data_IF_690943959600
#
_entry.id   IF_690943959600
#
_cell.length_a   1.000
_cell.length_b   1.000
_cell.length_c   1.000
_cell.angle_alpha   90.00
_cell.angle_beta   90.00
_cell.angle_gamma   90.00
#
_symmetry.space_group_name_H-M   'P 1'
#
loop_
_entity.id
_entity.type
_entity.pdbx_description
1 polymer ?
#
# COMPACT_ATOMS: atom_id res chain seq x y z
N UNK A 1 -18.15 14.56 5.54
CA UNK A 1 -16.48 15.05 4.85
C UNK A 1 -15.97 15.44 5.79
N UNK A 2 -14.60 14.87 6.51
CA UNK A 2 -14.02 15.31 7.31
C UNK A 2 -13.50 16.33 7.49
N UNK A 3 -13.63 17.32 8.53
CA UNK A 3 -12.76 18.87 8.45
C UNK A 3 -11.37 19.16 8.20
N UNK A 4 -10.91 20.00 8.45
CA UNK A 4 -9.34 20.19 7.98
C UNK A 4 -9.13 20.42 9.38
N UNK A 5 -10.03 20.76 10.45
CA UNK A 5 -9.14 20.58 12.30
C UNK A 5 -9.53 19.17 12.65
N UNK A 6 -10.22 18.62 12.07
CA UNK A 6 -10.17 16.63 12.62
C UNK A 6 -8.92 16.44 11.57
N UNK A 7 -8.26 16.89 10.17
CA UNK A 7 -7.14 16.58 9.56
C UNK A 7 -6.21 16.85 10.45
N UNK A 8 -6.27 18.24 10.93
CA UNK A 8 -5.42 18.82 11.65
C UNK A 8 -4.73 18.28 12.91
N UNK A 9 -5.84 17.57 13.95
CA UNK A 9 -5.50 16.96 14.86
C UNK A 9 -4.72 15.57 15.08
N UNK A 10 -5.18 14.69 13.44
CA UNK A 10 -4.77 13.71 13.23
C UNK A 10 -3.24 13.43 13.14
N UNK A 11 -2.82 14.51 12.06
CA UNK A 11 -1.79 14.83 11.51
C UNK A 11 -1.06 15.28 12.79
N UNK A 12 -0.78 15.89 14.35
CA UNK A 12 -0.51 16.23 15.03
C UNK A 12 -0.20 15.00 16.02
N UNK A 13 -0.91 14.11 15.93
CA UNK A 13 -0.86 12.64 16.93
C UNK A 13 -0.09 12.25 16.06
N UNK A 14 -0.25 11.49 14.99
CA UNK A 14 0.84 10.84 13.78
C UNK A 14 2.31 11.51 13.69
N UNK A 15 2.22 12.55 14.05
CA UNK A 15 3.46 13.34 13.23
C UNK A 15 3.53 13.42 11.80
N UNK A 16 2.63 13.81 11.23
CA UNK A 16 3.10 13.59 9.57
C UNK A 16 2.29 14.93 8.84
N UNK A 17 2.02 14.89 7.29
CA UNK A 17 1.44 16.35 6.71
C UNK A 17 0.29 16.05 7.01
N UNK A 18 -0.26 16.90 6.62
CA UNK A 18 -1.83 17.27 6.12
C UNK A 18 -2.17 16.54 4.52
N UNK A 19 -1.22 16.76 3.76
CA UNK A 19 -0.94 15.91 2.24
C UNK A 19 -1.51 14.22 3.11
N UNK A 20 -0.59 14.12 3.28
CA UNK A 20 -0.73 12.69 3.69
C UNK A 20 -2.08 12.21 4.32
N UNK A 21 -2.48 12.76 5.51
CA UNK A 21 -3.65 12.35 6.46
C UNK A 21 -4.57 12.47 5.18
N UNK A 22 -4.86 13.69 4.03
CA UNK A 22 -5.79 13.90 3.32
C UNK A 22 -5.66 12.35 2.18
N UNK A 23 -4.76 12.15 2.06
CA UNK A 23 -4.20 11.19 0.82
C UNK A 23 -5.15 9.31 1.41
N UNK A 24 -4.60 9.29 2.66
CA UNK A 24 -5.03 8.25 3.81
C UNK A 24 -6.50 8.70 3.47
N UNK A 25 -7.00 9.52 4.36
CA UNK A 25 -8.53 9.76 3.94
C UNK A 25 -9.11 9.49 3.01
N UNK A 26 -8.93 9.63 1.55
CA UNK A 26 -9.19 9.18 0.58
C UNK A 26 -9.04 7.81 0.38
N UNK A 27 -7.46 7.26 0.69
CA UNK A 27 -7.37 5.99 0.32
C UNK A 27 -8.75 5.28 1.54
N UNK A 28 -9.10 5.63 2.71
CA UNK A 28 -10.21 4.68 3.58
C UNK A 28 -11.49 4.74 2.57
N UNK A 29 -11.74 6.12 1.66
CA UNK A 29 -13.48 6.28 1.67
C UNK A 29 -13.50 5.24 0.58
N UNK A 30 -12.50 5.34 -0.72
CA UNK A 30 -12.55 4.02 -1.59
C UNK A 30 -11.99 2.35 -1.03
N UNK A 31 -11.55 2.40 -0.03
CA UNK A 31 -11.62 1.26 0.44
C UNK A 31 -12.28 0.47 1.15
N UNK A 32 -13.46 1.61 2.16
CA UNK A 32 -14.98 1.18 2.87
C UNK A 32 -15.60 1.10 1.66
N UNK A 33 -15.75 2.16 -0.24
CA UNK A 33 -16.65 1.90 -1.05
C UNK A 33 -16.08 -0.04 -1.93
N UNK A 34 -14.87 -0.20 -1.72
CA UNK A 34 -14.92 -1.13 -2.80
C UNK A 34 -14.59 -2.06 -2.09
N UNK A 35 -14.60 -2.28 -0.66
CA UNK A 35 -14.91 -3.38 0.49
C UNK A 35 -16.63 -4.19 0.10
N UNK A 36 -17.45 -3.64 -0.10
CA UNK A 36 -18.85 -4.00 -0.82
C UNK A 36 -18.97 -4.59 -1.83
N UNK A 37 -17.76 -5.30 -2.28
CA UNK A 37 -16.98 -6.07 -3.55
C UNK A 37 -15.92 -6.88 -3.09
N UNK A 38 -15.79 -6.84 -1.63
CA UNK A 38 -14.95 -7.87 -1.14
C UNK A 38 -13.84 -9.45 -1.44
N UNK A 39 -15.16 -9.94 -2.07
CA UNK A 39 -15.11 -11.50 -2.44
C UNK A 39 -14.59 -11.53 -3.59
N UNK A 40 -14.32 -10.02 -4.55
CA UNK A 40 -13.54 -10.01 -6.16
C UNK A 40 -12.38 -9.24 -5.86
N UNK A 41 -11.38 -8.50 -4.57
CA UNK A 41 -10.41 -7.87 -4.13
C UNK A 41 -9.65 -8.64 -3.14
N UNK A 42 -8.47 -8.53 -3.31
CA UNK A 42 -7.66 -8.59 -2.21
C UNK A 42 -6.46 -7.89 -1.94
N UNK A 43 -6.96 -7.05 -1.28
CA UNK A 43 -5.87 -5.91 -0.95
C UNK A 43 -4.27 -6.31 -0.30
N UNK A 44 -3.23 -5.59 -0.85
CA UNK A 44 -2.31 -5.82 -0.66
C UNK A 44 -0.98 -5.16 -0.60
N UNK A 45 0.30 -5.21 -0.64
CA UNK A 45 1.67 -4.03 -0.83
C UNK A 45 1.60 -2.95 0.37
N UNK A 46 2.46 -2.03 0.02
CA UNK A 46 2.36 -0.96 1.17
C UNK A 46 1.89 -0.53 1.70
N UNK A 47 0.62 -0.26 1.29
CA UNK A 47 -1.00 0.64 1.45
C UNK A 47 -1.83 -0.55 2.78
N UNK A 48 -1.41 -1.66 2.17
CA UNK A 48 -2.09 -2.74 3.20
C UNK A 48 -1.22 -3.04 4.25
N UNK A 49 0.18 -2.90 4.05
CA UNK A 49 0.61 -2.98 5.59
C UNK A 49 0.52 -1.67 6.66
N UNK A 50 0.24 -0.50 5.87
CA UNK A 50 -0.01 0.74 6.59
C UNK A 50 -1.49 0.62 7.38
N UNK A 51 -2.41 0.74 6.40
CA UNK A 51 -3.53 0.57 7.03
C UNK A 51 -4.19 -0.69 7.69
N UNK A 52 -3.60 -1.93 7.68
CA UNK A 52 -4.18 -2.95 7.91
C UNK A 52 -2.96 -3.69 9.46
N UNK A 53 -1.65 -3.31 8.90
CA UNK A 53 -0.80 -4.16 9.58
C UNK A 53 0.12 -3.05 10.59
N UNK A 54 -0.30 -2.10 10.44
CA UNK A 54 0.68 -1.37 11.26
C UNK A 54 1.80 -0.12 10.68
N UNK A 55 2.09 -0.42 9.38
CA UNK A 55 3.41 -0.21 9.34
C UNK A 55 3.61 1.75 8.76
N UNK A 56 4.81 1.78 9.56
CA UNK A 56 4.90 3.34 10.23
C UNK A 56 5.12 4.06 8.69
N UNK A 57 5.88 3.59 7.73
CA UNK A 57 5.96 4.76 6.78
C UNK A 57 4.69 5.02 5.94
N UNK A 58 4.79 6.13 5.22
CA UNK A 58 3.68 6.67 4.55
C UNK A 58 3.47 5.47 3.06
N UNK A 59 2.54 5.65 2.51
CA UNK A 59 2.60 4.47 1.32
C UNK A 59 1.57 5.19 0.84
N UNK A 60 1.42 5.11 -0.64
CA UNK A 60 0.53 6.07 -1.30
C UNK A 60 -0.14 5.48 -3.00
N UNK A 61 0.16 4.55 -3.16
CA UNK A 61 -0.82 3.35 -4.17
C UNK A 61 -1.31 2.43 -3.33
N UNK A 62 -2.75 2.11 -4.03
CA UNK A 62 -3.61 0.81 -3.40
C UNK A 62 -3.36 -0.43 -4.37
N UNK A 63 -2.49 -1.53 -4.24
CA UNK A 63 -2.37 -2.51 -4.84
C UNK A 63 -3.81 -3.71 -4.00
N UNK A 64 -4.16 -4.09 -5.55
CA UNK A 64 -5.47 -5.56 -5.33
C UNK A 64 -5.02 -6.34 -5.74
N UNK A 65 -5.17 -7.62 -5.44
CA UNK A 65 -5.24 -8.62 -6.71
C UNK A 65 -6.98 -8.82 -7.03
N UNK A 66 -7.08 -9.67 -7.97
CA UNK A 66 -8.48 -10.29 -8.60
C UNK A 66 -8.01 -10.90 -9.85
N UNK A 67 -9.38 -11.22 -10.51
CA UNK A 67 -9.39 -12.39 -11.23
C UNK A 67 -10.59 -11.73 -11.86
N UNK A 68 -11.32 -10.48 -11.82
CA UNK A 68 -12.19 -10.03 -12.89
C UNK A 68 -11.03 -9.36 -13.87
N UNK A 69 -12.16 -9.82 -14.78
CA UNK A 69 -11.79 -8.84 -16.50
C UNK A 69 -11.69 -7.39 -16.57
N UNK A 70 -11.14 -6.60 -16.69
CA UNK A 70 -10.73 -5.13 -17.43
C UNK A 70 -12.38 -4.56 -17.53
N UNK A 71 -13.28 -4.89 -18.26
CA UNK A 71 -14.71 -4.41 -17.73
C UNK A 71 -15.63 -4.00 -16.29
N UNK A 72 -15.29 -5.60 -15.77
CA UNK A 72 -16.14 -5.83 -14.28
C UNK A 72 -15.31 -4.87 -13.54
N UNK A 73 -13.84 -4.49 -13.61
CA UNK A 73 -13.22 -4.01 -12.78
C UNK A 73 -13.80 -2.23 -13.03
N UNK A 74 -13.78 -2.00 -14.05
CA UNK A 74 -14.13 -0.88 -14.28
C UNK A 74 -15.65 -0.56 -13.87
N UNK A 75 -16.19 -1.34 -13.83
CA UNK A 75 -17.68 -0.58 -13.74
C UNK A 75 -17.81 -0.63 -12.17
N UNK A 76 -17.10 -1.48 -11.23
CA UNK A 76 -16.82 -1.80 -10.20
C UNK A 76 -16.23 -0.21 -9.48
N UNK A 77 -15.24 0.13 -10.00
CA UNK A 77 -14.29 1.03 -9.86
C UNK A 77 -15.42 2.78 -9.87
N UNK A 78 -16.09 2.78 -11.31
CA UNK A 78 -16.89 3.49 -11.49
C UNK A 78 -18.00 3.95 -10.27
N UNK A 79 -18.22 2.72 -9.28
CA UNK A 79 -19.70 2.62 -8.65
C UNK A 79 -18.84 2.26 -7.38
N UNK A 80 -17.82 2.45 -6.83
CA UNK A 80 -16.77 2.81 -5.94
C UNK A 80 -16.41 4.43 -5.96
N UNK A 81 -16.76 5.09 -7.25
CA UNK A 81 -16.35 6.46 -7.61
C UNK A 81 -17.41 7.59 -6.29
N UNK A 82 -18.57 6.46 -6.98
CA UNK A 82 -19.92 7.53 -6.48
C UNK A 82 -19.91 7.39 -5.03
N UNK A 83 -19.36 7.00 -4.25
CA UNK A 83 -18.72 7.38 -2.74
C UNK A 83 -18.58 8.58 -2.23
N UNK A 84 -17.53 9.23 -3.21
CA UNK A 84 -17.07 10.28 -3.07
C UNK A 84 -18.22 11.54 -3.34
N UNK A 85 -19.30 11.59 -4.27
CA UNK A 85 -20.20 12.19 -4.79
C UNK A 85 -21.21 12.51 -3.42
N UNK A 86 -21.32 11.76 -2.86
CA UNK A 86 -21.96 11.39 -1.84
C UNK A 86 -21.37 12.46 0.07
N UNK A 87 -19.78 12.70 -0.48
CA UNK A 87 -19.18 13.51 0.18
C UNK A 87 -19.23 14.83 0.10
N UNK A 88 -19.38 14.57 -1.51
CA UNK A 88 -19.05 16.44 -2.24
C UNK A 88 -18.15 16.39 -2.70
N UNK A 89 -16.87 15.13 -2.82
CA UNK A 89 -15.49 15.42 -3.37
C UNK A 89 -15.58 15.18 -4.75
N UNK A 90 -15.12 16.21 -5.29
CA UNK A 90 -15.07 16.27 -6.94
C UNK A 90 -14.07 15.59 -7.36
N UNK A 91 -13.54 14.66 -8.47
CA UNK A 91 -12.94 13.91 -8.99
C UNK A 91 -12.82 13.77 -10.29
N UNK A 92 -11.79 13.61 -10.59
CA UNK A 92 -11.77 13.30 -12.14
C UNK A 92 -10.15 11.61 -12.60
N UNK A 93 -11.26 10.92 -13.26
CA UNK A 93 -10.24 10.17 -14.03
C UNK A 93 -8.82 10.51 -15.00
N UNK A 94 -7.68 10.89 -14.35
CA UNK A 94 -6.69 11.44 -14.87
C UNK A 94 -5.90 10.43 -15.54
N UNK A 95 -5.75 9.05 -15.33
CA UNK A 95 -5.09 8.05 -16.43
C UNK A 95 -6.20 6.97 -15.86
N UNK A 96 -5.68 5.82 -17.36
CA UNK A 96 -6.44 4.60 -17.19
C UNK A 96 -5.43 4.01 -18.03
N UNK A 97 -4.38 2.68 -17.74
CA UNK A 97 -3.59 1.96 -18.53
C UNK A 97 -4.18 0.40 -18.54
N UNK A 98 -4.07 -0.12 -19.09
CA UNK A 98 -4.40 -1.80 -19.28
C UNK A 98 -2.69 -2.33 -19.62
N UNK A 99 -2.79 -3.77 -19.19
CA UNK A 99 -1.74 -4.66 -19.99
C UNK A 99 -1.85 -5.77 -19.07
N UNK A 100 -2.25 -6.85 -20.24
CA UNK A 100 -2.54 -7.82 -20.21
C UNK A 100 -3.53 -8.51 -18.94
N UNK A 101 -4.44 -7.65 -18.58
CA UNK A 101 -5.40 -8.41 -17.72
C UNK A 101 -5.23 -7.33 -16.44
N UNK A 102 -4.77 -6.57 -16.50
CA UNK A 102 -4.12 -5.71 -15.01
C UNK A 102 -4.53 -4.38 -15.63
N UNK A 103 -5.04 -3.57 -14.89
CA UNK A 103 -5.56 -2.23 -14.67
C UNK A 103 -4.93 -1.30 -13.88
N UNK A 104 -4.83 -0.05 -14.23
CA UNK A 104 -4.06 0.65 -13.34
C UNK A 104 -4.73 2.02 -13.42
N UNK A 105 -5.12 2.37 -12.19
CA UNK A 105 -5.78 3.70 -12.74
C UNK A 105 -5.67 4.73 -11.78
N UNK A 106 -5.32 6.81 -12.29
CA UNK A 106 -5.23 7.73 -11.43
C UNK A 106 -6.54 7.94 -11.49
N UNK A 107 -7.20 8.66 -9.93
CA UNK A 107 -8.08 9.34 -9.77
C UNK A 107 -7.28 10.47 -9.06
N UNK A 108 -7.71 11.75 -9.19
CA UNK A 108 -7.39 13.14 -8.79
C UNK A 108 -8.77 13.57 -8.24
N UNK A 109 -8.55 14.13 -7.26
CA UNK A 109 -9.74 14.59 -6.45
C UNK A 109 -9.42 16.10 -5.45
N UNK A 110 -10.24 17.05 -5.76
CA UNK A 110 -10.62 17.72 -5.09
C UNK A 110 -11.18 17.99 -3.19
N UNK A 111 -10.08 16.88 -2.89
CA UNK A 111 -10.01 16.85 -1.28
C UNK A 111 -9.97 17.74 -0.15
N UNK A 112 -10.60 17.87 0.62
CA UNK A 112 -10.70 18.53 2.09
C UNK A 112 -9.79 19.70 2.25
N UNK A 113 -8.93 19.60 1.53
CA UNK A 113 -7.59 20.44 1.48
C UNK A 113 -7.56 21.54 0.44
N UNK A 114 -8.46 21.19 -0.76
CA UNK A 114 -8.63 21.90 -2.08
C UNK A 114 -8.60 23.46 -1.99
N UNK A 115 -7.65 24.05 -2.13
CA UNK A 115 -7.95 25.61 -2.54
C UNK A 115 -8.21 26.20 -3.55
N UNK A 116 -8.96 25.50 -4.58
CA UNK A 116 -9.35 26.03 -5.83
C UNK A 116 -8.06 26.05 -7.11
N UNK A 117 -6.93 25.21 -6.89
CA UNK A 117 -5.47 25.28 -7.73
C UNK A 117 -5.46 23.54 -7.79
N UNK A 118 -4.90 23.55 -9.08
CA UNK A 118 -4.59 21.99 -8.98
C UNK A 118 -3.52 21.56 -8.14
N UNK A 119 -2.43 22.36 -7.68
CA UNK A 119 -1.33 21.91 -6.79
C UNK A 119 -1.97 21.61 -5.40
N UNK A 120 -3.07 21.92 -5.12
CA UNK A 120 -3.78 21.57 -3.78
C UNK A 120 -4.77 20.29 -4.65
N UNK A 121 -4.96 19.11 -5.33
CA UNK A 121 -5.17 18.21 -5.68
C UNK A 121 -4.59 17.31 -4.54
N UNK A 122 -5.24 16.06 -4.69
CA UNK A 122 -4.67 14.85 -4.15
C UNK A 122 -4.88 13.60 -5.23
N UNK A 123 -4.11 12.67 -5.57
CA UNK A 123 -4.42 11.61 -6.61
C UNK A 123 -4.39 10.64 -6.23
N UNK A 124 -5.15 9.37 -6.12
CA UNK A 124 -4.84 7.53 -5.59
C UNK A 124 -4.81 7.16 -6.99
N UNK A 125 -3.45 6.45 -6.90
CA UNK A 125 -3.09 5.70 -7.88
C UNK A 125 -3.61 3.79 -7.08
N UNK A 126 -4.86 3.46 -8.35
CA UNK A 126 -5.11 2.33 -7.95
C UNK A 126 -4.60 0.76 -8.91
N UNK A 127 -3.80 0.12 -8.70
CA UNK A 127 -3.40 -1.56 -9.37
C UNK A 127 -4.18 -2.21 -9.16
N UNK A 128 -4.80 -2.73 -10.33
CA UNK A 128 -5.01 -4.26 -10.19
C UNK A 128 -4.39 -4.85 -11.17
N UNK A 129 -3.62 -5.96 -10.25
CA UNK A 129 -3.33 -7.04 -10.91
C UNK A 129 -3.57 -8.83 -10.44
N UNK A 130 -3.80 -9.17 -11.33
CA UNK A 130 -3.54 -10.75 -11.13
C UNK A 130 -2.04 -12.06 -10.97
N UNK A 131 -2.45 -12.58 -9.47
CA UNK A 131 -1.41 -12.71 -8.38
C UNK A 131 -1.82 -13.85 -8.20
N UNK A 132 -0.95 -14.88 -8.09
CA UNK A 132 -1.35 -16.48 -7.55
C UNK A 132 -0.87 -16.13 -5.95
N UNK A 133 -2.35 -15.99 -5.30
CA UNK A 133 -2.25 -15.95 -3.55
C UNK A 133 -2.43 -17.68 -3.51
N UNK A 134 -1.76 -17.64 -2.03
CA UNK A 134 -2.14 -19.00 -1.39
C UNK A 134 -2.80 -18.20 -0.07
N UNK A 135 -2.22 -17.58 1.07
CA UNK A 135 -2.49 -16.89 1.81
C UNK A 135 -3.41 -15.53 1.72
N UNK A 136 -4.42 -15.41 2.70
CA UNK A 136 -5.75 -14.30 2.60
C UNK A 136 -6.45 -14.57 3.84
N UNK A 137 -6.73 -13.29 4.44
CA UNK A 137 -7.25 -13.46 5.84
C UNK A 137 -8.39 -12.17 5.51
N UNK A 138 -9.64 -12.20 6.11
CA UNK A 138 -10.28 -11.10 6.19
C UNK A 138 -9.96 -10.12 7.36
N UNK A 139 -10.17 -8.75 7.29
CA UNK A 139 -9.48 -8.02 8.44
C UNK A 139 -10.42 -6.71 8.39
N UNK A 140 -10.53 -6.29 9.93
CA UNK A 140 -11.66 -5.07 9.77
C UNK A 140 -10.45 -3.98 9.75
N UNK A 141 -10.81 -3.01 8.93
CA UNK A 141 -10.23 -1.88 9.48
C UNK A 141 -10.30 -1.03 10.50
N UNK A 142 -9.42 -0.39 11.15
CA UNK A 142 -9.69 0.24 12.63
C UNK A 142 -10.06 1.29 12.29
N UNK A 143 -11.44 2.30 12.90
CA UNK A 143 -11.67 3.62 12.53
C UNK A 143 -10.59 4.78 12.67
N UNK A 144 -10.22 5.37 11.39
CA UNK A 144 -9.13 6.65 11.70
C UNK A 144 -10.34 7.62 11.82
N UNK A 145 -11.18 7.92 10.47
CA UNK A 145 -11.65 9.35 10.39
C UNK A 145 -13.08 9.00 10.96
N UNK A 146 -13.46 10.28 11.21
CA UNK A 146 -15.23 10.12 12.20
C UNK A 146 -16.11 9.78 10.70
N UNK A 147 -15.98 10.00 10.00
CA UNK A 147 -17.18 10.05 8.72
C UNK A 147 -16.93 8.92 7.83
N UNK A 148 -15.71 8.03 8.34
CA UNK A 148 -15.46 6.50 7.42
C UNK A 148 -15.96 5.58 8.34
N UNK A 149 -16.99 5.24 8.17
CA UNK A 149 -17.74 3.69 9.26
C UNK A 149 -16.27 2.90 8.92
N UNK A 150 -16.80 1.65 10.00
CA UNK A 150 -15.66 0.28 10.32
C UNK A 150 -16.22 -0.83 8.92
N UNK A 151 -15.14 -1.20 8.39
CA UNK A 151 -15.43 -2.16 7.05
C UNK A 151 -14.39 -3.14 7.20
N UNK A 152 -14.98 -4.32 6.52
CA UNK A 152 -14.09 -5.31 6.51
C UNK A 152 -13.32 -5.76 5.10
N UNK A 153 -11.81 -5.98 5.22
CA UNK A 153 -11.00 -6.55 3.43
C UNK A 153 -10.85 -7.34 3.68
N UNK A 154 -10.86 -7.88 2.46
CA UNK A 154 -9.90 -9.93 2.26
C UNK A 154 -8.40 -8.88 1.93
N UNK A 155 -7.45 -9.02 2.71
CA UNK A 155 -6.30 -8.75 2.67
C UNK A 155 -5.14 -9.78 2.35
N UNK A 156 -4.17 -9.55 1.72
CA UNK A 156 -2.70 -10.83 1.39
C UNK A 156 -2.57 -11.25 3.37
N UNK A 157 -1.89 -12.60 3.50
CA UNK A 157 -1.88 -12.40 4.64
C UNK A 157 -0.18 -11.70 4.86
N UNK A 158 -0.20 -11.52 5.82
CA UNK A 158 1.34 -10.66 6.19
C UNK A 158 2.50 -11.56 6.43
N UNK A 159 2.75 -12.92 6.59
CA UNK A 159 3.68 -14.09 5.90
C UNK A 159 3.91 -13.45 3.82
N UNK A 160 2.67 -14.54 3.74
CA UNK A 160 2.60 -13.56 1.59
C UNK A 160 2.93 -12.57 1.42
N UNK A 161 2.57 -11.26 2.31
CA UNK A 161 3.33 -10.06 2.12
C UNK A 161 4.63 -9.69 2.03
N UNK A 162 5.71 -10.71 3.19
CA UNK A 162 6.64 -10.31 3.77
C UNK A 162 7.07 -11.34 2.54
N UNK A 163 7.26 -12.69 1.76
CA UNK A 163 7.44 -12.95 1.20
C UNK A 163 7.18 -12.53 -0.26
N UNK A 164 5.91 -11.51 -1.10
CA UNK A 164 6.21 -10.72 -1.69
C UNK A 164 7.19 -9.68 -1.71
N UNK A 165 7.75 -9.11 -0.50
CA UNK A 165 8.57 -8.18 -0.36
C UNK A 165 10.03 -8.63 -0.42
N UNK A 166 10.28 -9.77 0.39
CA UNK A 166 11.74 -10.24 -0.11
C UNK A 166 11.96 -10.62 -1.18
N UNK A 167 11.15 -10.67 -2.54
CA UNK A 167 11.12 -11.40 -3.48
C UNK A 167 11.43 -9.96 -4.06
N UNK A 168 10.38 -8.83 -4.29
CA UNK A 168 10.84 -7.21 -4.16
C UNK A 168 11.97 -6.84 -4.30
N UNK A 169 13.00 -7.24 -3.39
CA UNK A 169 13.47 -6.64 -2.47
C UNK A 169 15.24 -7.13 -3.77
N UNK A 170 15.14 -8.37 -3.72
CA UNK A 170 16.18 -9.30 -4.25
C UNK A 170 15.99 -8.62 -5.84
N UNK A 171 15.02 -8.56 -6.58
CA UNK A 171 14.89 -7.96 -7.83
C UNK A 171 15.08 -7.07 -8.24
N UNK A 172 14.93 -5.97 -7.34
CA UNK A 172 14.88 -4.22 -7.12
C UNK A 172 15.90 -3.73 -6.65
N UNK A 173 15.51 -4.16 -5.16
CA UNK A 173 16.79 -3.60 -4.37
C UNK A 173 16.56 -2.40 -3.93
N UNK A 174 15.21 -1.93 -3.82
CA UNK A 174 14.98 -0.55 -3.31
C UNK A 174 15.07 -0.36 -1.63
N UNK A 175 15.10 1.05 -1.71
CA UNK A 175 14.45 1.75 0.23
C UNK A 175 13.58 0.71 1.30
N UNK A 176 12.44 1.27 0.00
CA UNK A 176 11.45 0.77 0.87
C UNK A 176 10.85 -0.99 0.74
N UNK A 177 11.38 -1.23 0.02
CA UNK A 177 11.45 -3.13 0.32
C UNK A 177 12.19 -3.50 1.18
N UNK A 178 13.81 -2.92 1.43
CA UNK A 178 14.56 -3.38 2.57
C UNK A 178 13.98 -3.10 3.92
N UNK A 179 13.21 -1.86 4.01
CA UNK A 179 12.45 -1.43 5.30
C UNK A 179 11.40 -2.45 5.56
N UNK A 180 10.44 -2.49 4.63
CA UNK A 180 9.29 -3.34 4.69
C UNK A 180 9.72 -4.53 5.43
N UNK A 181 10.67 -5.23 4.71
CA UNK A 181 11.12 -6.79 5.28
C UNK A 181 11.99 -6.96 6.59
N UNK A 182 13.04 -5.44 6.73
CA UNK A 182 13.27 -5.16 8.10
C UNK A 182 11.80 -5.25 9.49
N UNK A 183 11.20 -4.14 8.77
CA UNK A 183 9.87 -4.25 9.69
C UNK A 183 9.10 -5.55 10.13
N UNK A 184 8.61 -6.36 9.13
CA UNK A 184 7.79 -7.72 9.10
C UNK A 184 8.48 -8.45 9.92
N UNK A 185 9.97 -8.74 9.71
CA UNK A 185 11.09 -9.65 10.61
C UNK A 185 11.04 -9.27 12.08
N UNK A 186 11.19 -7.66 11.89
CA UNK A 186 11.22 -7.39 13.47
C UNK A 186 10.01 -7.24 14.53
N UNK A 187 8.55 -7.28 13.47
CA UNK A 187 7.54 -7.92 14.37
C UNK A 187 7.35 -9.10 14.66
N UNK A 188 7.99 -10.35 14.07
CA UNK A 188 8.36 -11.69 13.95
C UNK A 188 7.33 -12.51 13.06
N UNK A 189 7.06 -12.18 11.94
CA UNK A 189 6.53 -12.22 10.79
C UNK A 189 7.11 -13.48 10.14
N UNK A 190 6.80 -14.52 10.13
CA UNK A 190 8.04 -15.92 9.94
C UNK A 190 7.93 -16.25 8.16
N UNK A 191 9.06 -16.15 7.68
CA UNK A 191 9.45 -16.31 6.74
C UNK A 191 9.02 -18.03 5.97
N UNK A 192 8.07 -17.45 4.94
CA UNK A 192 7.65 -18.94 4.73
C UNK A 192 8.63 -19.29 3.14
N UNK A 193 9.72 -20.47 3.80
CA UNK A 193 10.71 -20.73 2.86
C UNK A 193 9.96 -21.09 1.62
N UNK A 194 9.16 -21.96 1.69
CA UNK A 194 8.15 -22.77 0.58
C UNK A 194 7.42 -21.88 -0.32
N UNK A 195 6.78 -20.81 -0.08
CA UNK A 195 6.34 -20.46 -0.59
C UNK A 195 7.55 -19.04 -1.49
N UNK A 196 8.42 -18.71 -0.95
CA UNK A 196 9.50 -17.72 -0.90
C UNK A 196 10.13 -18.91 -2.19
N UNK A 197 10.49 -19.41 -2.28
CA UNK A 197 11.17 -21.00 -2.99
C UNK A 197 10.39 -20.83 -4.08
N UNK A 198 9.18 -21.80 -4.38
CA UNK A 198 8.14 -20.85 -5.37
C UNK A 198 8.37 -19.56 -5.77
N UNK A 199 8.09 -18.48 -5.51
CA UNK A 199 7.65 -17.26 -6.26
C UNK A 199 8.99 -16.83 -6.64
N UNK A 200 10.48 -17.68 -5.96
CA UNK A 200 11.59 -17.04 -6.96
C UNK A 200 11.85 -17.74 -8.50
N UNK A 201 11.44 -19.08 -7.88
CA UNK A 201 10.88 -20.38 -9.30
C UNK A 201 10.52 -19.12 -10.37
N UNK A 202 9.63 -19.01 -10.25
CA UNK A 202 8.35 -18.18 -11.39
C UNK A 202 8.73 -16.42 -11.75
N UNK A 203 10.47 -15.98 -11.04
CA UNK A 203 10.66 -15.46 -12.00
C UNK A 203 11.97 -15.60 -11.96
N UNK A 204 12.37 -16.35 -11.89
CA UNK A 204 13.73 -17.39 -12.32
C UNK A 204 14.96 -16.04 -11.53
N UNK A 205 14.52 -16.03 -10.22
CA UNK A 205 15.35 -15.05 -9.27
C UNK A 205 15.70 -16.42 -8.38
N UNK A 206 16.88 -15.78 -7.55
CA UNK A 206 17.22 -16.32 -5.99
C UNK A 206 18.04 -15.83 -5.44
N UNK A 207 17.85 -15.97 -3.91
CA UNK A 207 18.24 -15.26 -3.13
C UNK A 207 20.02 -14.53 -3.17
N UNK A 208 20.98 -15.09 -3.75
CA UNK A 208 21.71 -14.42 -4.41
C UNK A 208 22.39 -13.96 -5.51
N UNK A 209 21.34 -13.46 -6.04
CA UNK A 209 20.86 -12.09 -6.70
C UNK A 209 21.06 -10.60 -6.38
N UNK A 210 20.69 -11.03 -4.68
CA UNK A 210 20.18 -9.87 -3.90
C UNK A 210 21.55 -8.84 -4.33
N UNK A 211 20.93 -7.58 -4.44
CA UNK A 211 21.76 -6.26 -4.43
C UNK A 211 21.17 -5.05 -3.77
N UNK A 212 21.89 -4.87 -2.91
CA UNK A 212 21.43 -3.28 -1.90
C UNK A 212 21.95 -2.45 -2.15
N UNK A 213 21.02 -1.35 -2.33
CA UNK A 213 21.52 -0.04 -2.80
C UNK A 213 22.00 0.77 -1.40
N UNK A 214 23.07 1.71 -1.53
CA UNK A 214 23.88 2.32 -0.50
C UNK A 214 22.74 2.82 0.57
N UNK A 215 23.99 3.07 1.61
CA UNK A 215 23.68 3.96 2.69
C UNK A 215 22.52 5.38 2.54
N UNK A 216 23.13 5.92 1.83
CA UNK A 216 23.15 7.44 1.20
C UNK A 216 21.54 7.44 0.68
N UNK A 217 21.66 6.28 -0.20
CA UNK A 217 20.33 6.36 -0.83
C UNK A 217 18.93 5.52 -0.31
N UNK A 218 19.47 4.87 0.84
CA UNK A 218 18.65 4.37 1.90
C UNK A 218 18.00 5.78 2.78
N UNK A 219 18.93 6.45 3.26
CA UNK A 219 17.86 7.56 4.00
C UNK A 219 17.79 8.67 3.40
N UNK A 220 18.01 9.07 2.13
CA UNK A 220 17.66 10.09 0.95
C UNK A 220 16.07 10.06 0.66
N UNK A 221 15.38 8.95 0.59
CA UNK A 221 14.34 7.66 0.13
C UNK A 221 13.52 7.64 1.40
N UNK A 222 13.65 7.35 2.47
CA UNK A 222 12.98 6.81 3.67
C UNK A 222 12.92 8.09 4.85
N UNK A 223 13.80 9.24 4.97
CA UNK A 223 13.56 10.30 5.50
C UNK A 223 12.55 11.00 5.95
N UNK A 224 11.45 11.05 4.50
CA UNK A 224 10.41 11.79 4.44
C UNK A 224 9.03 11.20 4.59
N UNK A 225 9.89 9.61 4.51
CA UNK A 225 8.48 8.73 4.72
C UNK A 225 7.95 7.69 5.70
N UNK A 226 8.97 8.07 7.11
CA UNK A 226 8.79 7.38 8.51
C UNK A 226 9.20 8.54 9.10
N UNK A 227 8.77 8.15 10.49
CA UNK A 227 8.44 9.42 11.64
C UNK A 227 10.13 8.76 12.16
N UNK A 228 10.21 7.83 12.62
CA UNK A 228 12.17 7.31 12.84
C UNK A 228 12.44 6.75 11.64
N UNK A 229 13.91 6.63 11.34
CA UNK A 229 14.68 6.14 10.62
C UNK A 229 15.48 5.01 11.24
N UNK A 230 15.66 3.44 10.84
CA UNK A 230 16.62 2.57 11.36
C UNK A 230 17.87 2.61 10.46
N UNK A 231 18.56 2.15 11.59
CA UNK A 231 19.85 2.38 10.65
C UNK A 231 19.65 1.89 9.58
N UNK A 232 20.59 2.40 8.35
CA UNK A 232 20.64 1.04 7.16
C UNK A 232 21.80 -0.27 7.64
N UNK A 233 22.77 -0.04 8.52
CA UNK A 233 23.56 -1.06 8.62
C UNK A 233 22.74 -2.12 9.53
N UNK A 234 21.91 -1.76 10.47
CA UNK A 234 21.52 -2.07 10.83
C UNK A 234 20.20 -3.44 10.32
N UNK A 235 19.19 -2.39 9.70
CA UNK A 235 18.68 -2.84 8.85
C UNK A 235 19.00 -4.21 7.91
N UNK A 236 20.06 -3.58 6.93
CA UNK A 236 20.76 -4.55 6.67
C UNK A 236 21.12 -6.03 6.78
N UNK A 237 21.52 -6.03 8.32
CA UNK A 237 22.44 -7.09 9.14
C UNK A 237 21.61 -7.94 9.23
N UNK A 238 20.27 -7.21 9.74
CA UNK A 238 19.21 -8.03 10.60
C UNK A 238 18.41 -8.70 9.64
N UNK A 239 18.40 -8.33 8.17
CA UNK A 239 17.65 -8.68 6.73
C UNK A 239 18.57 -9.59 6.28
N UNK A 240 19.72 -9.25 6.04
CA UNK A 240 20.66 -10.65 5.25
C UNK A 240 20.68 -12.12 6.57
N UNK A 241 20.85 -11.66 8.11
CA UNK A 241 20.80 -12.16 8.67
C UNK A 241 19.46 -13.38 8.52
N UNK A 242 18.11 -13.00 8.91
CA UNK A 242 17.04 -13.78 8.82
C UNK A 242 16.65 -14.85 7.28
N UNK A 243 17.71 -13.84 6.20
CA UNK A 243 17.06 -14.34 4.94
C UNK A 243 18.12 -15.59 5.00
N UNK A 244 19.56 -15.77 6.14
CA UNK A 244 20.53 -16.55 5.64
C UNK A 244 22.00 -16.41 4.51
N UNK A 245 21.78 -15.10 4.04
CA UNK A 245 22.31 -14.53 3.04
C UNK A 245 23.78 -14.06 4.00
N UNK A 246 25.13 -14.68 3.43
CA UNK A 246 26.61 -14.01 4.26
C UNK A 246 26.51 -13.27 3.05
#
# INVERSE_FOLDING_TARGET
MISVEELSEIKEKRKTSLYYEEKEYLQYIFLNAISKYANSFIFKGGTCLRICYGLERASEDLDFSTNLNELKMKEIIKKCLKDFDLLNIKYNIYSEKEFEGNLRIEVRFEGPLFMGKQASTNTLKVDFNKTKIKKKKVMVVQKLFSDVPLFSLIVLDEEEILTEKIRALINRGESRDLYDVWVLLNKGVKVDKKLLAEKLKEEKTRLSNLKLLGKDEYERDLKNLVTILPSYEQAKKEVLKALNIN
#
